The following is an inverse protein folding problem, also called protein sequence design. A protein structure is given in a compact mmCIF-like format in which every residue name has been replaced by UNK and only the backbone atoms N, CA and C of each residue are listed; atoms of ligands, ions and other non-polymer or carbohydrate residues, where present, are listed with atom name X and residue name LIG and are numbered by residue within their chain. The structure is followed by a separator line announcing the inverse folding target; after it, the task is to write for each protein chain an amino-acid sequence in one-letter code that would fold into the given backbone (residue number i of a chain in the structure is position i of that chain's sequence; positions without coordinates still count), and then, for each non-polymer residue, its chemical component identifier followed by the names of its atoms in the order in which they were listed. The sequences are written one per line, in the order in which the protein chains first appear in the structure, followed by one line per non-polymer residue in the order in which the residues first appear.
data_IF_068020346330
#
_entry.id   IF_068020346330
#
_cell.length_a   1.000
_cell.length_b   1.000
_cell.length_c   1.000
_cell.angle_alpha   90.00
_cell.angle_beta   90.00
_cell.angle_gamma   90.00
#
_symmetry.space_group_name_H-M   'P 1'
#
loop_
_entity.id
_entity.type
_entity.pdbx_description
1 polymer ?
#
# COMPACT_ATOMS: atom_id res chain seq x y z
N UNK A 1 0.19 2.12 -9.89
CA UNK A 1 0.72 1.43 -9.14
C UNK A 1 0.50 1.30 -7.66
N UNK A 2 0.93 0.58 -6.69
CA UNK A 2 0.72 1.02 -5.18
C UNK A 2 2.02 0.32 -4.41
N UNK A 3 2.47 1.46 -4.25
CA UNK A 3 4.44 0.99 -3.34
C UNK A 3 3.69 0.82 -2.23
N UNK A 4 4.68 -0.68 -1.46
CA UNK A 4 4.69 -0.93 0.00
C UNK A 4 5.56 0.13 0.60
N UNK A 5 5.12 0.80 1.06
CA UNK A 5 5.39 2.54 1.89
C UNK A 5 6.66 1.89 2.86
N UNK A 6 7.50 0.29 3.29
CA UNK A 6 8.39 0.31 4.13
C UNK A 6 9.75 1.18 3.68
N UNK A 7 9.91 1.77 2.77
CA UNK A 7 11.32 2.30 2.22
C UNK A 7 11.33 4.24 1.74
N UNK A 8 9.77 4.75 2.13
CA UNK A 8 9.83 6.44 1.62
C UNK A 8 10.73 6.89 1.93
N UNK A 9 10.85 7.51 3.22
CA UNK A 9 11.05 8.91 3.59
C UNK A 9 13.00 8.43 3.73
N UNK A 10 13.83 7.35 4.07
CA UNK A 10 15.05 6.68 3.54
C UNK A 10 15.33 7.07 2.59
N UNK A 11 14.46 6.69 1.48
CA UNK A 11 15.22 6.88 -0.34
C UNK A 11 15.54 8.10 -0.26
N UNK A 12 14.66 8.99 -0.20
CA UNK A 12 14.76 10.59 -0.61
C UNK A 12 16.03 11.40 -0.06
N UNK A 13 16.48 11.17 0.87
CA UNK A 13 17.65 12.01 1.58
C UNK A 13 18.83 11.82 1.41
N UNK A 14 19.20 10.45 0.93
CA UNK A 14 20.19 10.32 0.87
C UNK A 14 20.59 9.72 -0.65
N UNK A 15 21.91 10.56 -1.34
CA UNK A 15 22.94 10.12 -2.64
C UNK A 15 23.38 9.08 -1.89
N UNK A 16 22.76 7.94 -2.68
CA UNK A 16 23.57 6.86 -2.67
C UNK A 16 25.05 6.39 -3.10
N UNK A 17 26.18 6.37 -3.06
CA UNK A 17 27.03 5.85 -3.64
C UNK A 17 26.77 4.56 -4.21
N UNK A 18 27.72 4.40 -5.28
CA UNK A 18 27.31 2.92 -6.72
C UNK A 18 27.61 2.20 -5.53
N UNK A 19 26.88 0.72 -5.20
CA UNK A 19 26.68 -0.29 -4.75
C UNK A 19 27.22 -1.13 -5.67
N UNK A 20 28.30 -1.63 -5.81
CA UNK A 20 28.90 -2.72 -6.67
C UNK A 20 28.51 -3.85 -6.48
N UNK A 21 27.79 -4.98 -7.16
CA UNK A 21 27.06 -6.09 -6.75
C UNK A 21 28.18 -7.08 -6.70
N UNK A 22 28.36 -7.74 -5.93
CA UNK A 22 29.87 -8.56 -5.96
C UNK A 22 29.48 -9.94 -6.55
N UNK A 23 30.34 -9.76 -7.65
CA UNK A 23 29.96 -11.14 -8.30
C UNK A 23 29.72 -12.51 -6.93
N UNK A 24 28.63 -13.25 -7.11
CA UNK A 24 28.13 -14.68 -6.03
C UNK A 24 27.14 -13.97 -5.14
N UNK A 25 26.45 -13.27 -5.00
CA UNK A 25 25.36 -12.86 -4.45
C UNK A 25 24.24 -13.54 -4.76
N UNK A 26 23.29 -14.16 -4.06
CA UNK A 26 22.46 -15.14 -4.43
C UNK A 26 21.62 -13.68 -5.03
N UNK A 27 20.84 -14.12 -6.36
CA UNK A 27 19.69 -13.47 -7.35
C UNK A 27 18.90 -12.56 -6.96
N UNK A 28 18.34 -13.51 -5.62
CA UNK A 28 17.16 -12.97 -4.80
C UNK A 28 17.19 -12.47 -3.89
N UNK A 29 16.79 -11.86 -3.25
CA UNK A 29 16.63 -11.14 -1.58
C UNK A 29 16.00 -12.25 -0.89
N UNK A 30 16.83 -12.52 0.31
CA UNK A 30 16.45 -13.88 1.93
C UNK A 30 14.85 -13.50 1.53
N UNK A 31 14.15 -14.64 2.57
CA UNK A 31 12.83 -14.20 2.67
C UNK A 31 13.25 -13.50 3.90
N UNK A 32 12.54 -11.97 3.86
CA UNK A 32 12.56 -10.80 4.91
C UNK A 32 13.56 -9.91 4.63
N UNK A 33 14.07 -9.66 3.22
CA UNK A 33 15.06 -8.76 3.12
C UNK A 33 14.34 -7.66 1.67
N UNK A 34 13.73 -6.48 2.60
CA UNK A 34 13.40 -5.49 0.87
C UNK A 34 13.85 -5.90 -0.21
N UNK A 35 13.36 -6.44 -1.25
CA UNK A 35 13.80 -6.35 -2.48
C UNK A 35 15.13 -5.37 -2.74
N UNK A 36 15.56 -4.99 -3.72
CA UNK A 36 16.20 -3.77 -4.01
C UNK A 36 15.06 -2.81 -4.84
N UNK A 37 15.82 -1.53 -4.47
CA UNK A 37 14.37 -0.91 -4.58
C UNK A 37 13.82 -0.63 -5.96
N UNK A 38 12.78 -1.10 -6.29
CA UNK A 38 12.19 -0.31 -7.52
C UNK A 38 12.27 0.83 -7.89
N UNK A 39 13.20 1.48 -8.56
CA UNK A 39 12.44 2.83 -8.83
C UNK A 39 10.97 3.06 -9.44
N UNK A 40 10.59 3.79 -8.71
CA UNK A 40 9.12 4.59 -8.63
C UNK A 40 9.17 4.43 -10.50
N UNK A 41 8.49 3.76 -10.96
CA UNK A 41 7.78 3.99 -12.88
C UNK A 41 6.81 4.72 -12.50
N UNK A 42 7.16 6.06 -12.38
CA UNK A 42 6.37 6.98 -12.86
C UNK A 42 5.26 6.92 -14.14
N UNK A 43 3.71 6.27 -14.52
CA UNK A 43 3.64 6.48 -15.23
C UNK A 43 2.67 7.03 -15.55
N UNK A 44 2.63 8.04 -17.22
CA UNK A 44 2.64 9.17 -17.80
C UNK A 44 1.29 9.36 -17.84
N UNK A 45 0.49 10.38 -17.50
CA UNK A 45 -1.08 9.64 -17.62
C UNK A 45 -1.95 8.92 -16.49
N UNK A 46 -1.17 8.40 -15.97
CA UNK A 46 -1.86 6.96 -14.72
C UNK A 46 -1.90 8.53 -12.96
N UNK A 47 -2.98 8.64 -12.53
CA UNK A 47 -2.91 9.40 -11.21
C UNK A 47 -2.25 8.37 -10.19
N UNK A 48 -1.44 8.79 -9.35
CA UNK A 48 -0.76 8.01 -8.34
C UNK A 48 -1.15 8.21 -6.99
N UNK A 49 -1.27 7.42 -6.44
CA UNK A 49 -1.69 7.99 -5.17
C UNK A 49 -0.50 6.80 -3.87
N UNK A 50 -0.31 7.46 -2.69
CA UNK A 50 -0.04 7.06 -1.68
C UNK A 50 -0.67 6.75 -0.66
N UNK A 51 -1.42 5.13 -0.36
CA UNK A 51 -1.95 4.38 0.21
C UNK A 51 -1.85 5.22 1.82
N UNK A 52 -3.06 5.47 2.29
CA UNK A 52 -2.83 6.65 3.50
C UNK A 52 -2.69 5.66 4.93
N UNK A 53 -3.18 4.15 4.94
CA UNK A 53 -2.81 3.30 5.71
C UNK A 53 -0.92 3.25 5.95
N UNK A 54 -0.24 3.10 4.61
CA UNK A 54 1.18 3.09 4.50
C UNK A 54 1.59 4.36 4.91
N UNK A 55 1.28 5.51 4.33
CA UNK A 55 1.98 6.87 4.68
C UNK A 55 1.38 7.08 5.92
N UNK A 56 0.62 6.67 6.66
CA UNK A 56 0.53 7.18 8.27
C UNK A 56 1.45 6.24 9.11
N UNK A 57 1.70 4.96 8.45
CA UNK A 57 2.89 4.02 9.03
C UNK A 57 3.71 4.74 9.44
N UNK A 58 4.69 5.43 7.70
CA UNK A 58 5.61 5.85 8.01
C UNK A 58 6.35 7.27 8.37
N UNK A 59 4.80 7.95 8.77
CA UNK A 59 4.85 9.46 8.92
C UNK A 59 5.06 9.31 11.21
N UNK A 60 4.05 8.52 11.47
CA UNK A 60 3.96 7.69 12.82
C UNK A 60 5.28 7.48 13.26
N UNK A 61 6.10 6.74 12.13
CA UNK A 61 6.95 6.17 12.66
C UNK A 61 8.49 7.06 12.39
N UNK A 62 8.41 7.99 11.81
CA UNK A 62 9.15 9.36 11.49
C UNK A 62 8.82 10.00 13.04
N UNK A 63 7.32 10.24 13.34
CA UNK A 63 7.30 11.51 14.78
C UNK A 63 7.69 10.60 16.01
N UNK A 64 7.58 9.00 16.01
CA UNK A 64 8.50 8.10 17.21
C UNK A 64 10.05 8.40 17.11
N UNK A 65 10.74 8.48 15.91
CA UNK A 65 11.63 8.54 16.12
C UNK A 65 12.66 9.70 15.93
N UNK A 66 11.57 10.89 15.52
CA UNK A 66 11.94 12.29 15.63
C UNK A 66 11.81 13.30 16.50
N UNK A 67 10.45 13.12 16.88
CA UNK A 67 9.75 13.98 17.97
C UNK A 67 10.06 13.31 19.11
N UNK A 68 10.35 14.61 20.13
CA UNK A 68 10.10 14.96 21.62
C UNK A 68 9.26 13.97 22.52
N UNK A 69 9.09 13.52 23.13
CA UNK A 69 8.31 12.79 23.99
C UNK A 69 6.82 13.32 24.21
N UNK A 70 6.41 14.78 24.45
CA UNK A 70 5.86 15.51 24.63
C UNK A 70 4.98 16.12 23.42
N UNK A 71 5.56 16.14 22.39
CA UNK A 71 5.09 16.30 21.02
C UNK A 71 4.67 15.40 20.31
N UNK A 72 5.00 14.46 20.71
CA UNK A 72 4.18 12.72 19.94
C UNK A 72 3.25 12.81 19.84
N UNK A 73 2.34 12.40 20.81
CA UNK A 73 0.84 12.82 20.61
C UNK A 73 -0.49 13.68 19.44
N UNK A 74 0.73 15.15 19.60
CA UNK A 74 -0.12 16.33 19.24
C UNK A 74 0.35 16.09 17.72
N UNK A 75 1.27 15.39 17.58
CA UNK A 75 2.09 15.65 16.15
C UNK A 75 1.23 14.23 15.24
N UNK A 76 1.14 13.01 16.44
CA UNK A 76 0.35 11.98 15.22
C UNK A 76 -1.52 12.41 15.95
N UNK A 77 -1.59 13.00 16.37
CA UNK A 77 -3.15 13.50 16.09
C UNK A 77 -3.31 14.47 14.93
N UNK A 78 -2.49 15.47 14.35
CA UNK A 78 -2.24 16.19 13.71
C UNK A 78 -2.11 15.70 12.15
N UNK A 79 -1.26 14.53 12.33
CA UNK A 79 -0.69 13.76 11.26
C UNK A 79 -2.15 12.62 10.41
N UNK A 80 -2.76 12.46 11.79
CA UNK A 80 -4.17 11.41 11.53
C UNK A 80 -5.08 12.38 10.87
N UNK A 81 -5.50 13.61 11.14
CA UNK A 81 -6.23 14.32 10.77
C UNK A 81 -6.07 15.13 9.25
N UNK A 82 -4.91 14.72 8.86
CA UNK A 82 -4.41 14.91 7.53
C UNK A 82 -4.77 14.06 6.59
N UNK A 83 -4.61 12.65 7.13
CA UNK A 83 -4.11 11.64 6.08
C UNK A 83 -5.80 11.01 6.42
N UNK A 84 -6.96 11.06 7.42
CA UNK A 84 -8.42 10.49 7.65
C UNK A 84 -8.89 11.94 7.34
N UNK A 85 -9.28 12.55 7.34
CA UNK A 85 -9.89 14.02 7.00
C UNK A 85 -11.10 12.95 5.88
N UNK A 86 -12.05 13.70 6.22
CA UNK A 86 -13.34 13.44 5.70
C UNK A 86 -13.73 14.32 4.24
N UNK A 87 -12.48 15.71 4.40
CA UNK A 87 -12.67 16.28 3.03
C UNK A 87 -11.55 16.78 2.56
N UNK A 88 -10.94 17.09 1.69
CA UNK A 88 -9.65 17.96 1.03
C UNK A 88 -9.91 19.25 2.02
N UNK A 89 -10.79 19.92 2.10
CA UNK A 89 -10.60 21.47 2.60
C UNK A 89 -9.78 21.30 4.38
N UNK A 90 -10.47 19.88 5.03
CA UNK A 90 -10.53 19.56 6.10
C UNK A 90 -8.72 19.21 5.97
N UNK A 91 -8.46 18.34 5.13
CA UNK A 91 -6.93 17.83 5.46
C UNK A 91 -6.10 18.70 5.33
N UNK A 92 -6.25 20.22 4.16
CA UNK A 92 -5.83 21.36 4.28
C UNK A 92 -5.51 22.35 5.69
N UNK A 93 -6.54 22.14 5.85
CA UNK A 93 -6.57 23.26 7.40
C UNK A 93 -5.98 22.35 8.79
N UNK A 94 -6.03 20.76 8.55
CA UNK A 94 -5.31 20.34 9.46
C UNK A 94 -3.54 20.06 9.40
N UNK A 95 -2.82 20.48 7.89
CA UNK A 95 -1.58 20.88 7.35
C UNK A 95 -1.33 22.30 8.39
N UNK A 96 -2.39 23.37 7.63
CA UNK A 96 -2.38 24.15 8.26
C UNK A 96 -2.00 24.64 10.07
N UNK A 97 -2.73 23.84 10.27
CA UNK A 97 -2.14 23.53 11.72
C UNK A 97 -1.16 23.00 12.39
N UNK A 98 -0.60 21.92 11.63
CA UNK A 98 0.59 21.52 11.70
C UNK A 98 1.79 22.42 11.28
N UNK A 99 1.68 22.99 10.28
CA UNK A 99 2.22 24.25 9.88
C UNK A 99 3.17 25.27 11.23
N UNK A 100 1.27 25.40 11.37
CA UNK A 100 1.51 26.78 12.64
C UNK A 100 2.21 26.63 14.03
N UNK A 101 1.84 24.97 14.19
CA UNK A 101 2.69 23.93 15.94
C UNK A 101 3.68 24.68 15.11
N UNK A 102 4.44 23.89 14.18
CA UNK A 102 5.82 23.61 13.87
C UNK A 102 6.91 25.19 14.24
N UNK A 103 6.13 26.39 13.62
CA UNK A 103 6.59 27.73 14.21
C UNK A 103 6.50 28.15 15.34
N UNK A 104 5.27 28.08 16.61
CA UNK A 104 4.78 28.50 17.41
C UNK A 104 5.87 27.88 18.68
N UNK A 105 5.96 26.03 18.46
CA UNK A 105 6.48 25.66 19.42
C UNK A 105 8.13 25.15 18.66
N UNK A 106 8.32 26.08 17.94
CA UNK A 106 9.90 25.51 17.44
C UNK A 106 10.16 24.23 17.10
N UNK A 107 8.78 23.04 17.12
CA UNK A 107 9.68 21.70 16.72
C UNK A 107 10.36 21.32 15.42
N UNK A 108 11.75 21.35 15.35
CA UNK A 108 11.91 21.08 14.19
C UNK A 108 11.37 19.19 13.22
N UNK A 109 10.61 18.44 14.34
CA UNK A 109 10.49 17.53 14.21
C UNK A 109 8.85 17.83 13.29
N UNK A 110 8.06 18.77 13.87
CA UNK A 110 6.71 19.56 12.72
C UNK A 110 7.52 19.99 11.77
N UNK A 111 8.08 21.01 11.58
CA UNK A 111 8.87 21.47 10.48
C UNK A 111 8.68 20.41 9.21
N UNK A 112 10.15 19.52 9.37
CA UNK A 112 10.33 18.60 8.86
C UNK A 112 8.76 17.88 7.93
N UNK A 113 8.24 17.37 9.07
CA UNK A 113 6.98 16.29 8.65
C UNK A 113 6.23 17.71 7.63
N UNK A 114 5.72 18.95 7.93
CA UNK A 114 5.07 19.70 7.12
C UNK A 114 5.98 19.85 5.62
N UNK A 115 7.08 20.08 5.46
CA UNK A 115 8.02 19.53 4.50
C UNK A 115 7.83 18.13 3.71
N UNK A 116 7.54 17.19 4.16
CA UNK A 116 7.40 15.86 3.74
C UNK A 116 6.30 15.86 3.30
N UNK A 117 5.00 16.00 4.28
CA UNK A 117 3.80 15.80 3.74
C UNK A 117 3.66 16.73 2.23
N UNK A 118 4.07 18.11 2.80
CA UNK A 118 4.06 19.33 1.19
C UNK A 118 4.56 18.87 0.11
N UNK A 119 5.56 18.07 0.53
CA UNK A 119 6.20 17.55 -0.94
C UNK A 119 5.52 16.23 -1.92
N UNK A 120 4.74 15.33 -1.09
CA UNK A 120 3.61 14.49 -1.08
C UNK A 120 2.44 14.81 -1.51
N UNK A 121 2.39 16.05 -1.16
CA UNK A 121 0.90 16.48 -1.31
C UNK A 121 -0.26 15.90 -2.29
N UNK A 122 0.66 15.72 -3.26
CA UNK A 122 -0.44 15.36 -4.66
C UNK A 122 -0.96 13.71 -4.50
N UNK A 123 0.28 13.10 -4.08
CA UNK A 123 -0.24 11.33 -3.55
C UNK A 123 -0.85 11.09 -2.85
N UNK A 124 -0.67 12.49 -1.27
CA UNK A 124 -2.14 11.62 -0.23
C UNK A 124 -2.99 12.28 -0.55
N UNK A 125 -3.66 13.23 -1.52
CA UNK A 125 -4.63 13.68 -1.77
C UNK A 125 -5.30 13.37 -2.98
N UNK A 126 -4.80 12.30 -3.72
CA UNK A 126 -5.29 11.82 -5.17
C UNK A 126 -6.83 11.88 -5.00
N UNK A 127 -6.98 10.44 -3.80
CA UNK A 127 -8.38 10.27 -3.77
C UNK A 127 -9.40 11.19 -3.53
N UNK A 128 -9.18 12.15 -3.16
CA UNK A 128 -9.98 13.24 -3.16
C UNK A 128 -10.49 14.23 -4.85
N UNK A 129 -9.29 13.96 -5.38
CA UNK A 129 -9.27 14.80 -6.57
C UNK A 129 -10.31 13.90 -7.78
N UNK A 130 -9.05 12.94 -8.04
CA UNK A 130 -9.28 11.99 -9.22
C UNK A 130 -9.94 10.79 -8.52
N UNK A 131 -10.65 10.43 -10.31
CA UNK A 131 -12.02 9.66 -10.38
C UNK A 131 -11.71 8.79 -11.82
N UNK A 132 -11.81 7.49 -11.47
CA UNK A 132 -12.03 6.54 -12.10
C UNK A 132 -13.01 6.58 -13.17
N UNK A 133 -13.47 6.61 -14.00
CA UNK A 133 -15.03 6.81 -14.54
C UNK A 133 -15.92 7.44 -13.45
N UNK A 134 -16.85 7.35 -12.94
CA UNK A 134 -17.66 7.24 -12.07
C UNK A 134 -17.01 6.80 -10.43
N UNK A 135 -16.33 6.41 -10.61
CA UNK A 135 -15.50 5.86 -8.95
C UNK A 135 -14.47 6.21 -8.66
N UNK A 136 -14.77 6.96 -7.08
CA UNK A 136 -13.72 7.59 -7.07
C UNK A 136 -12.40 6.46 -5.96
N UNK A 137 -11.19 6.93 -6.41
CA UNK A 137 -10.29 5.93 -6.02
C UNK A 137 -10.21 5.99 -4.57
N UNK A 138 -9.98 4.43 -4.05
CA UNK A 138 -10.56 4.31 -2.56
C UNK A 138 -8.42 4.82 -2.00
N UNK A 139 -8.99 5.53 -0.69
CA UNK A 139 -8.12 5.65 0.29
C UNK A 139 -6.69 4.66 0.64
N UNK A 140 -6.99 3.62 0.91
CA UNK A 140 -6.66 2.16 1.37
C UNK A 140 -6.53 1.57 0.65
N UNK A 141 -5.64 0.19 0.61
CA UNK A 141 -5.18 -0.84 0.13
C UNK A 141 -5.84 -2.17 1.04
N UNK A 142 -6.63 -2.12 1.75
CA UNK A 142 -7.44 -2.96 2.28
C UNK A 142 -7.40 -4.24 1.68
N UNK A 143 -7.86 -4.12 0.28
CA UNK A 143 -8.49 -5.11 -0.55
C UNK A 143 -6.71 -5.82 -1.29
N UNK A 144 -5.71 -5.04 -1.35
CA UNK A 144 -4.66 -5.21 -2.06
C UNK A 144 -3.77 -6.26 -0.61
N UNK A 145 -3.86 -5.23 0.86
CA UNK A 145 -2.76 -5.81 1.37
C UNK A 145 -3.44 -7.59 2.04
N UNK A 146 -5.19 -7.53 1.99
CA UNK A 146 -5.75 -8.81 2.58
C UNK A 146 -4.79 -9.63 1.18
N UNK A 147 -5.20 -9.61 0.03
CA UNK A 147 -4.41 -10.22 -1.05
C UNK A 147 -3.32 -10.95 -0.73
N UNK A 148 -2.07 -9.77 -0.09
CA UNK A 148 -0.83 -10.03 -0.26
C UNK A 148 -0.55 -10.54 1.43
N UNK A 149 -0.99 -10.54 1.98
CA UNK A 149 -1.20 -11.11 3.39
C UNK A 149 -1.78 -12.95 2.73
N UNK A 150 -2.61 -13.12 2.07
CA UNK A 150 -3.36 -14.73 2.09
C UNK A 150 -1.64 -15.36 1.15
N UNK A 151 -1.44 -14.34 0.13
CA UNK A 151 -0.39 -15.12 -0.92
C UNK A 151 0.78 -15.18 0.50
N UNK A 152 1.20 -14.41 1.01
CA UNK A 152 2.17 -14.44 2.26
C UNK A 152 2.53 -15.98 2.97
N UNK A 153 1.28 -15.92 3.45
CA UNK A 153 0.94 -16.94 4.46
C UNK A 153 0.63 -18.36 3.84
N UNK A 154 0.53 -18.75 2.69
CA UNK A 154 0.58 -19.91 1.55
C UNK A 154 1.91 -19.65 0.92
N UNK A 155 2.95 -18.70 0.88
CA UNK A 155 3.96 -19.33 0.06
C UNK A 155 5.06 -19.27 1.51
N UNK A 156 4.80 -18.89 2.76
CA UNK A 156 5.98 -19.17 3.91
C UNK A 156 5.46 -20.39 4.24
N UNK A 157 4.66 -21.36 3.71
CA UNK A 157 4.70 -22.70 4.57
C UNK A 157 4.81 -23.53 3.64
N UNK A 158 5.42 -22.94 2.35
CA UNK A 158 6.26 -23.78 1.51
C UNK A 158 7.89 -23.52 1.35
N UNK A 159 8.37 -24.85 1.41
CA UNK A 159 10.32 -24.81 2.08
C UNK A 159 10.91 -24.29 0.73
N UNK A 160 10.73 -24.25 -0.35
CA UNK A 160 11.10 -23.78 -1.93
C UNK A 160 10.10 -23.92 -2.95
N UNK A 161 10.41 -23.33 -3.90
CA UNK A 161 10.07 -23.13 -4.74
C UNK A 161 11.30 -23.16 -5.97
N UNK A 162 11.21 -23.84 -6.74
CA UNK A 162 12.65 -24.15 -7.39
C UNK A 162 13.28 -23.74 -9.36
N UNK A 163 11.65 -23.06 -9.43
CA UNK A 163 11.49 -22.24 -11.05
C UNK A 163 10.25 -20.83 -10.63
N UNK A 164 11.49 -20.07 -11.75
CA UNK A 164 10.24 -19.10 -11.90
C UNK A 164 8.96 -19.25 -12.21
N UNK A 165 8.71 -20.04 -13.05
CA UNK A 165 7.89 -20.58 -13.95
C UNK A 165 6.32 -21.59 -12.65
N UNK A 166 7.19 -22.17 -11.64
CA UNK A 166 6.45 -22.96 -10.82
C UNK A 166 5.75 -21.65 -9.45
N UNK A 167 6.79 -21.05 -9.29
CA UNK A 167 6.30 -19.99 -8.73
C UNK A 167 5.29 -19.17 -9.15
N UNK A 168 4.72 -18.73 -10.47
CA UNK A 168 3.78 -18.29 -11.06
C UNK A 168 2.43 -19.38 -11.19
N UNK A 169 2.65 -20.56 -11.47
CA UNK A 169 2.08 -21.32 -11.39
C UNK A 169 0.83 -21.51 -10.17
N UNK A 170 2.06 -21.41 -9.08
CA UNK A 170 1.15 -21.55 -7.58
C UNK A 170 0.64 -20.17 -7.32
N UNK A 171 1.43 -18.91 -7.57
CA UNK A 171 0.31 -17.86 -7.73
C UNK A 171 -0.57 -17.77 -7.75
N UNK A 172 -0.97 -18.37 -9.14
CA UNK A 172 -2.44 -18.45 -9.81
C UNK A 172 -3.10 -19.24 -9.06
N UNK A 173 -2.31 -20.40 -8.97
CA UNK A 173 -3.72 -21.68 -7.79
C UNK A 173 -4.07 -21.19 -6.79
N UNK A 174 -3.17 -19.91 -5.79
CA UNK A 174 -3.50 -19.28 -4.67
C UNK A 174 -4.28 -18.27 -5.62
N UNK A 175 -3.93 -17.52 -5.74
CA UNK A 175 -5.42 -16.75 -6.52
C UNK A 175 -6.76 -16.64 -6.88
N UNK A 176 -6.46 -18.03 -7.69
CA UNK A 176 -7.94 -18.96 -8.10
C UNK A 176 -8.79 -19.25 -6.75
N UNK A 177 -7.65 -20.08 -5.57
CA UNK A 177 -8.36 -20.79 -3.93
C UNK A 177 -9.26 -19.14 -3.86
N UNK A 178 -8.03 -18.00 -3.79
CA UNK A 178 -9.03 -16.99 -3.52
C UNK A 178 -10.13 -16.65 -3.72
N UNK A 179 -10.29 -16.68 -5.02
CA UNK A 179 -11.47 -16.10 -5.64
C UNK A 179 -12.74 -17.31 -6.04
N UNK A 180 -12.24 -18.43 -5.79
CA UNK A 180 -13.43 -19.64 -5.61
C UNK A 180 -13.71 -19.57 -4.29
N UNK A 181 -12.92 -19.31 -2.96
CA UNK A 181 -13.43 -20.00 -1.75
C UNK A 181 -14.24 -18.89 -1.30
N UNK A 182 -15.63 -19.11 -0.73
CA UNK A 182 -16.60 -18.54 -0.09
C UNK A 182 -16.35 -17.76 1.04
N UNK A 183 -16.97 -16.86 1.44
CA UNK A 183 -16.45 -16.10 2.42
C UNK A 183 -17.52 -16.14 3.57
N UNK A 184 -17.17 -16.90 4.38
CA UNK A 184 -17.27 -17.94 5.35
C UNK A 184 -18.01 -16.67 6.65
N UNK A 185 -16.93 -15.68 7.05
CA UNK A 185 -17.14 -14.75 7.94
C UNK A 185 -17.37 -13.36 7.96
N UNK A 186 -17.82 -13.02 6.81
CA UNK A 186 -18.45 -12.25 6.34
C UNK A 186 -19.68 -11.27 7.51
N UNK A 187 -19.52 -10.16 8.06
CA UNK A 187 -20.44 -9.36 8.24
C UNK A 187 -22.10 -9.32 8.09
N UNK A 188 -21.71 -9.21 6.13
CA UNK A 188 -22.35 -8.48 5.41
C UNK A 188 -23.05 -10.05 5.18
N UNK A 189 -24.48 -10.33 5.55
CA UNK A 189 -25.13 -11.23 5.18
C UNK A 189 -25.53 -11.46 3.86
N UNK A 190 -25.40 -10.68 2.72
CA UNK A 190 -26.05 -10.85 1.23
C UNK A 190 -24.18 -11.38 0.73
N UNK A 191 -23.41 -11.23 1.38
CA UNK A 191 -22.14 -11.64 0.77
C UNK A 191 -21.71 -12.90 1.37
N UNK A 192 -22.01 -12.88 2.86
CA UNK A 192 -21.68 -14.56 3.04
C UNK A 192 -22.31 -15.92 2.42
N UNK A 193 -21.07 -16.78 2.48
CA UNK A 193 -21.13 -17.98 1.58
C UNK A 193 -21.28 -17.71 0.08
N UNK A 194 -20.79 -16.41 -0.57
CA UNK A 194 -20.44 -16.50 -1.66
C UNK A 194 -18.98 -15.87 -1.74
N UNK A 195 -18.16 -16.75 -3.13
CA UNK A 195 -17.17 -16.62 -2.97
C UNK A 195 -16.89 -15.13 -4.19
N UNK A 196 -15.85 -14.40 -4.06
CA UNK A 196 -15.66 -13.18 -4.31
C UNK A 196 -15.47 -13.06 -6.09
N UNK A 197 -15.82 -14.20 -6.50
CA UNK A 197 -16.10 -14.49 -8.09
C UNK A 197 -17.33 -14.36 -8.67
N UNK A 198 -18.17 -15.24 -7.63
CA UNK A 198 -19.53 -15.05 -7.45
C UNK A 198 -20.09 -13.86 -7.12
N UNK A 199 -19.59 -12.55 -6.43
CA UNK A 199 -20.11 -11.54 -6.10
C UNK A 199 -19.79 -9.99 -7.23
N UNK A 200 -18.75 -10.86 -7.97
CA UNK A 200 -18.30 -9.72 -9.09
C UNK A 200 -18.93 -10.32 -10.81
N UNK A 201 -19.63 -11.59 -9.98
CA UNK A 201 -20.36 -11.82 -11.39
C UNK A 201 -21.90 -11.57 -11.67
N UNK A 202 -22.16 -10.58 -12.68
CA UNK A 202 -23.53 -10.21 -13.04
C UNK A 202 -24.68 -11.49 -12.89
N UNK A 203 -25.78 -11.67 -12.85
CA UNK A 203 -26.59 -13.00 -12.25
C UNK A 203 -26.63 -13.36 -13.42
N UNK A 204 -26.41 -13.07 -15.22
CA UNK A 204 -26.23 -13.33 -16.34
C UNK A 204 -25.16 -14.04 -16.70
N UNK A 205 -24.07 -13.95 -16.32
CA UNK A 205 -22.58 -14.35 -16.99
C UNK A 205 -22.53 -15.96 -16.71
N UNK A 206 -22.67 -16.65 -17.99
CA UNK A 206 -22.71 -18.10 -17.70
C UNK A 206 -20.93 -17.95 -17.94
N UNK A 207 -20.09 -18.16 -17.13
CA UNK A 207 -18.84 -18.30 -16.82
C UNK A 207 -18.52 -19.69 -17.28
N UNK A 208 -17.93 -20.47 -18.54
CA UNK A 208 -17.09 -21.77 -18.33
C UNK A 208 -15.76 -21.71 -17.79
N UNK A 209 -15.75 -22.15 -16.58
CA UNK A 209 -14.80 -22.45 -15.26
C UNK A 209 -13.35 -23.44 -16.40
N UNK A 210 -14.28 -24.54 -16.77
CA UNK A 210 -12.63 -25.48 -17.81
C UNK A 210 -12.01 -24.21 -18.58
N UNK A 211 -12.36 -23.41 -19.03
CA UNK A 211 -11.65 -22.44 -19.92
C UNK A 211 -11.04 -21.24 -19.06
N UNK A 212 -11.82 -21.11 -18.11
CA UNK A 212 -11.02 -20.09 -17.41
C UNK A 212 -9.84 -20.68 -17.09
N UNK A 213 -9.56 -21.67 -16.51
CA UNK A 213 -8.66 -22.38 -15.37
C UNK A 213 -7.36 -22.82 -16.65
N UNK A 214 -7.85 -23.66 -17.76
CA UNK A 214 -7.36 -23.37 -18.65
C UNK A 214 -6.00 -22.40 -19.63
N UNK A 215 -6.69 -21.07 -19.55
CA UNK A 215 -6.33 -20.50 -19.92
C UNK A 215 -5.39 -19.39 -18.53
N UNK A 216 -5.53 -19.84 -17.23
CA UNK A 216 -4.87 -19.48 -16.36
C UNK A 216 -3.67 -19.97 -15.59
N UNK A 217 -3.72 -21.44 -16.50
CA UNK A 217 -2.57 -22.21 -16.47
C UNK A 217 -1.42 -22.54 -16.96
N UNK A 218 -2.04 -22.51 -18.27
CA UNK A 218 -0.70 -22.17 -19.67
C UNK A 218 -0.14 -20.80 -19.52
#
# INVERSE_FOLDING_TARGET
MISDGGTGIRALTQKRKPSFIRVGSRPYPRPGVPPAKEQVVFLPGIPHQWCIVHAQRELLKYVRTKAKKEEREELTLLVNQILFASTLQRAEKAKEQLNTYGYMMYSEAAQRLTKIISSYWHLLTTHYTVRVGRYKIPPTTNVIENIISNLNTRLKTMKKIKTSSSAEVICRLIVLKYRLKPLTDSENKLKRNKSPLELSIKKNCKLNWYFFIKKSCR
#
